data_IF_549399261315
#
_entry.id   IF_549399261315
#
_cell.length_a   1.000
_cell.length_b   1.000
_cell.length_c   1.000
_cell.angle_alpha   90.00
_cell.angle_beta   90.00
_cell.angle_gamma   90.00
#
_symmetry.space_group_name_H-M   'P 1'
#
loop_
_entity.id
_entity.type
_entity.pdbx_description
1 polymer ?
#
# COMPACT_ATOMS: atom_id res chain seq x y z
N UNK A 1 -1.02 1.87 -15.77
CA UNK A 1 -0.16 0.58 -14.62
C UNK A 1 1.10 1.04 -14.69
N UNK A 2 1.61 0.81 -13.34
CA UNK A 2 3.00 0.69 -13.00
C UNK A 2 3.64 -0.49 -12.82
N UNK A 3 4.68 -0.93 -12.87
CA UNK A 3 5.35 -1.83 -12.74
C UNK A 3 6.72 -1.80 -11.42
N UNK A 4 6.67 -1.99 -10.58
CA UNK A 4 7.70 -1.73 -9.52
C UNK A 4 8.97 -2.10 -10.39
N UNK A 5 10.53 -1.45 -10.17
CA UNK A 5 11.56 -1.08 -10.52
C UNK A 5 12.09 -2.33 -9.61
N UNK A 6 12.00 -2.19 -8.51
CA UNK A 6 12.55 -2.69 -7.27
C UNK A 6 12.20 -4.25 -7.06
N UNK A 7 10.97 -4.85 -7.25
CA UNK A 7 10.11 -5.79 -6.92
C UNK A 7 9.99 -6.29 -8.35
N UNK A 8 10.32 -7.68 -8.89
CA UNK A 8 10.24 -8.22 -10.61
C UNK A 8 8.62 -8.11 -10.77
N UNK A 9 8.07 -8.74 -9.46
CA UNK A 9 6.57 -9.45 -9.78
C UNK A 9 5.76 -8.25 -9.30
N UNK A 10 5.81 -7.29 -9.12
CA UNK A 10 4.90 -6.09 -8.16
C UNK A 10 4.23 -5.18 -9.35
N UNK A 11 3.15 -4.82 -9.25
CA UNK A 11 2.71 -3.90 -10.10
C UNK A 11 1.61 -3.18 -9.28
N UNK A 12 1.02 -1.95 -9.76
CA UNK A 12 -0.17 -1.21 -9.19
C UNK A 12 -0.75 -0.29 -10.47
N UNK A 13 -2.01 -1.08 -10.40
CA UNK A 13 -3.05 -0.83 -11.60
C UNK A 13 -3.59 1.05 -11.59
N UNK A 14 -3.68 1.27 -12.53
CA UNK A 14 -4.90 2.31 -12.53
C UNK A 14 -6.09 1.88 -12.39
N UNK A 15 -7.39 2.79 -12.99
CA UNK A 15 -8.49 2.77 -12.57
C UNK A 15 -9.45 1.86 -13.75
N UNK A 16 -8.71 1.78 -14.76
CA UNK A 16 -8.80 0.30 -15.78
C UNK A 16 -9.11 -0.33 -15.58
N UNK A 17 -8.42 -1.25 -14.21
CA UNK A 17 -8.65 -2.52 -13.85
C UNK A 17 -9.83 -2.66 -12.76
N UNK A 18 -10.99 -3.09 -13.65
CA UNK A 18 -12.05 -3.11 -12.69
C UNK A 18 -12.56 -3.73 -11.49
N UNK A 19 -11.69 -5.02 -11.78
CA UNK A 19 -11.79 -6.20 -10.83
C UNK A 19 -10.63 -7.13 -10.55
N UNK A 20 -10.42 -7.35 -9.34
CA UNK A 20 -9.84 -8.75 -8.90
C UNK A 20 -9.17 -9.60 -10.18
N UNK A 21 -10.48 -9.93 -11.07
CA UNK A 21 -10.53 -11.07 -11.67
C UNK A 21 -10.01 -10.76 -13.01
N UNK A 22 -9.95 -8.77 -13.83
CA UNK A 22 -8.94 -8.63 -15.09
C UNK A 22 -7.78 -8.95 -14.71
N UNK A 23 -7.30 -8.20 -13.42
CA UNK A 23 -6.06 -7.93 -12.66
C UNK A 23 -4.88 -9.33 -13.21
N UNK A 24 -6.08 -10.35 -12.47
CA UNK A 24 -5.45 -11.90 -12.53
C UNK A 24 -5.11 -12.29 -13.85
N UNK A 25 -5.77 -12.32 -14.87
CA UNK A 25 -5.75 -12.22 -16.12
C UNK A 25 -4.53 -11.30 -16.91
N UNK A 26 -4.45 -10.07 -16.26
CA UNK A 26 -3.18 -9.03 -16.64
C UNK A 26 -1.97 -10.07 -16.09
N UNK A 27 -2.07 -10.08 -15.11
CA UNK A 27 -0.60 -10.53 -14.53
C UNK A 27 -0.40 -12.13 -14.88
N UNK A 28 -1.41 -13.54 -15.14
CA UNK A 28 -1.24 -14.29 -15.50
C UNK A 28 -1.39 -14.69 -14.08
N UNK A 29 -1.96 -14.78 -12.93
CA UNK A 29 -1.99 -15.07 -11.57
C UNK A 29 -3.33 -16.15 -11.60
N UNK A 30 -2.92 -17.37 -11.54
CA UNK A 30 -4.26 -18.10 -11.68
C UNK A 30 -4.93 -18.21 -10.08
N UNK A 31 -3.72 -17.93 -9.11
CA UNK A 31 -4.81 -17.80 -7.25
C UNK A 31 -3.94 -16.53 -6.47
N UNK A 32 -5.09 -15.91 -5.67
CA UNK A 32 -5.07 -14.65 -5.36
C UNK A 32 -5.40 -14.25 -4.03
N UNK A 33 -5.23 -14.15 -3.17
CA UNK A 33 -5.52 -14.05 -2.02
C UNK A 33 -5.46 -12.49 -1.73
N UNK A 34 -6.59 -12.31 -1.01
CA UNK A 34 -7.48 -10.14 -1.14
C UNK A 34 -7.59 -10.37 0.10
N UNK A 35 -7.81 -8.96 1.00
CA UNK A 35 -8.37 -8.47 1.99
C UNK A 35 -9.92 -7.76 2.25
N UNK A 36 -10.79 -7.89 3.43
CA UNK A 36 -11.62 -7.25 3.68
C UNK A 36 -11.09 -6.57 4.88
N UNK A 37 -10.28 -4.99 4.03
CA UNK A 37 -9.73 -4.32 4.66
C UNK A 37 -10.68 -3.36 5.91
N UNK A 38 -10.21 -3.24 6.24
CA UNK A 38 -11.33 -2.14 7.68
C UNK A 38 -9.91 -0.72 7.93
N UNK A 39 -9.09 -0.64 7.74
CA UNK A 39 -7.91 -0.05 8.16
C UNK A 39 -7.55 -0.28 9.87
N UNK A 40 -7.67 -1.54 9.87
CA UNK A 40 -7.08 -2.05 11.13
C UNK A 40 -5.60 -2.12 11.04
N UNK A 41 -4.90 -3.11 11.71
CA UNK A 41 -3.29 -3.19 11.76
C UNK A 41 -3.11 -4.52 11.62
N UNK A 42 -4.43 -5.37 11.45
CA UNK A 42 -4.34 -6.79 11.67
C UNK A 42 -2.77 -7.28 10.24
N UNK A 43 -2.63 -8.28 10.80
CA UNK A 43 -1.33 -8.91 9.54
C UNK A 43 -1.42 -10.41 9.54
N UNK A 44 -2.21 -10.96 8.50
CA UNK A 44 -2.27 -12.55 8.39
C UNK A 44 -1.00 -13.38 7.79
N UNK A 45 -0.99 -14.52 8.26
CA UNK A 45 0.04 -15.24 6.84
C UNK A 45 -1.14 -16.27 6.43
N UNK A 46 -1.18 -16.21 5.26
CA UNK A 46 -1.70 -17.06 4.32
C UNK A 46 -1.21 -18.12 3.77
N UNK A 47 -2.45 -18.97 3.57
CA UNK A 47 -1.60 -20.49 2.88
C UNK A 47 -2.71 -20.48 1.53
N UNK A 48 -3.73 -19.58 1.18
CA UNK A 48 -4.73 -20.04 0.35
C UNK A 48 -5.32 -18.98 -0.32
N UNK A 49 -6.27 -19.37 -1.63
CA UNK A 49 -6.69 -18.07 -2.09
C UNK A 49 -7.87 -18.01 -1.89
N UNK A 50 -8.29 -17.07 -0.76
CA UNK A 50 -9.31 -16.55 -0.09
C UNK A 50 -9.23 -15.34 0.30
N UNK A 51 -10.20 -14.67 0.87
CA UNK A 51 -10.05 -13.34 1.32
C UNK A 51 -10.49 -13.22 3.05
N UNK A 52 -9.49 -12.26 3.52
CA UNK A 52 -9.24 -12.17 5.20
C UNK A 52 -9.35 -11.10 5.67
N UNK A 53 -9.70 -11.21 6.84
CA UNK A 53 -10.21 -9.81 7.61
C UNK A 53 -9.01 -9.61 8.50
N UNK A 54 -8.38 -8.51 7.65
CA UNK A 54 -7.07 -8.20 7.90
C UNK A 54 -6.47 -6.84 7.38
N UNK A 55 -5.98 -5.74 7.17
CA UNK A 55 -5.30 -4.64 6.52
C UNK A 55 -3.87 -5.15 5.88
N UNK A 56 -3.27 -6.56 6.38
CA UNK A 56 -2.05 -6.58 6.06
C UNK A 56 -2.06 -8.00 5.92
N UNK A 57 -1.50 -9.10 4.52
CA UNK A 57 -1.07 -10.27 4.49
C UNK A 57 0.15 -10.65 3.77
N UNK A 58 0.46 -11.87 4.17
CA UNK A 58 1.76 -12.25 3.78
C UNK A 58 2.24 -13.80 3.40
N UNK A 59 2.66 -13.80 2.56
CA UNK A 59 2.87 -15.80 2.27
C UNK A 59 4.33 -16.04 1.90
N UNK A 60 4.83 -17.45 2.09
CA UNK A 60 5.87 -17.97 1.62
C UNK A 60 5.51 -18.91 0.45
N UNK A 61 4.13 -19.30 0.24
CA UNK A 61 3.45 -20.23 -1.09
C UNK A 61 4.06 -19.92 -2.60
N UNK A 62 4.39 -20.34 -3.31
CA UNK A 62 4.89 -19.68 -4.66
C UNK A 62 3.60 -20.55 -5.51
N UNK A 63 3.55 -19.70 -6.12
CA UNK A 63 1.80 -19.31 -7.02
C UNK A 63 0.91 -18.53 -6.67
N UNK A 64 1.00 -17.72 -5.58
CA UNK A 64 0.07 -16.93 -4.31
C UNK A 64 -0.09 -15.89 -4.90
N UNK A 65 -0.61 -14.96 -5.48
CA UNK A 65 -0.90 -14.02 -5.53
C UNK A 65 -1.15 -13.34 -4.38
N UNK A 66 -1.58 -12.08 -3.79
CA UNK A 66 -1.69 -11.17 -3.24
C UNK A 66 -1.91 -9.96 -3.42
N UNK A 67 -3.12 -9.04 -3.00
CA UNK A 67 -3.38 -7.88 -4.13
C UNK A 67 -3.85 -6.99 -2.22
N UNK A 68 -4.17 -5.83 -2.52
CA UNK A 68 -4.18 -4.60 -1.78
C UNK A 68 -4.88 -4.17 -2.56
N UNK A 69 -6.22 -3.31 -2.25
CA UNK A 69 -6.92 -2.25 -3.00
C UNK A 69 -7.36 -0.97 -2.22
N UNK A 70 -7.11 -0.06 -3.02
CA UNK A 70 -7.05 1.29 -2.37
C UNK A 70 -8.02 2.46 -3.29
N UNK A 71 -8.10 3.27 -2.52
CA UNK A 71 -8.24 4.94 -3.38
C UNK A 71 -8.00 6.06 -2.04
N UNK A 72 -6.21 6.39 -2.38
CA UNK A 72 -5.88 7.31 -1.38
C UNK A 72 -4.89 6.57 -0.97
N UNK A 73 -5.15 5.51 0.13
CA UNK A 73 -4.64 5.07 1.02
C UNK A 73 -3.47 4.07 0.31
N UNK A 74 -2.09 4.24 1.22
CA UNK A 74 -1.07 3.97 0.44
C UNK A 74 -1.54 2.09 0.08
N UNK A 75 -1.01 1.44 -0.85
CA UNK A 75 -1.25 0.12 -1.43
C UNK A 75 1.04 -0.19 -1.45
N UNK A 76 1.09 -0.93 -0.30
CA UNK A 76 2.24 -1.33 0.27
C UNK A 76 2.42 -2.76 -0.35
N UNK A 77 3.85 -3.29 -1.49
CA UNK A 77 3.82 -4.26 -1.51
C UNK A 77 5.60 -4.91 -0.86
N UNK A 78 5.50 -6.11 -0.11
CA UNK A 78 6.86 -5.94 0.17
C UNK A 78 7.06 -7.44 -0.34
N UNK A 79 8.83 -7.57 -0.55
CA UNK A 79 9.52 -8.97 -0.87
C UNK A 79 10.80 -9.08 -0.51
N UNK A 80 11.28 -10.34 0.68
CA UNK A 80 12.54 -10.72 0.95
C UNK A 80 12.40 -11.99 -0.15
N UNK A 81 13.75 -12.60 -0.05
CA UNK A 81 14.18 -14.06 -0.55
C UNK A 81 13.07 -15.04 -0.71
N UNK A 82 12.10 -15.04 0.60
CA UNK A 82 11.68 -15.97 1.29
C UNK A 82 10.20 -15.62 1.14
N UNK A 83 9.62 -14.33 1.16
CA UNK A 83 8.11 -13.78 1.62
C UNK A 83 8.01 -12.78 0.48
N UNK A 84 6.59 -12.85 0.33
CA UNK A 84 5.93 -11.67 -0.06
C UNK A 84 5.13 -11.11 0.67
N UNK A 85 4.41 -10.13 0.30
CA UNK A 85 3.23 -8.96 1.49
C UNK A 85 2.83 -8.22 0.88
N UNK A 86 1.44 -8.18 0.69
CA UNK A 86 0.63 -6.98 0.80
C UNK A 86 0.22 -6.50 1.80
N UNK A 87 -0.02 -4.53 1.79
CA UNK A 87 -0.36 -4.15 3.24
C UNK A 87 -1.09 -2.69 2.82
N UNK A 88 -2.47 -2.50 3.35
CA UNK A 88 -3.16 -1.40 2.88
C UNK A 88 -3.05 -0.53 3.80
N UNK A 89 -2.02 0.55 3.88
CA UNK A 89 -2.32 1.95 5.18
C UNK A 89 -2.69 3.00 4.70
N UNK A 90 -3.42 3.61 5.23
CA UNK A 90 -3.73 5.21 5.12
C UNK A 90 -3.54 5.52 6.75
N UNK A 91 -3.68 6.75 6.82
CA UNK A 91 -2.85 7.10 8.26
C UNK A 91 -3.46 6.40 9.37
N UNK A 92 -4.69 5.87 9.12
CA UNK A 92 -5.29 5.26 10.86
C UNK A 92 -4.25 4.00 11.01
N UNK A 93 -3.66 3.27 9.71
CA UNK A 93 -2.68 2.02 9.54
C UNK A 93 -1.58 3.00 9.88
N UNK A 94 -0.95 3.78 9.65
CA UNK A 94 0.42 4.16 9.75
C UNK A 94 0.72 4.91 11.51
N UNK A 95 -0.29 5.04 12.17
CA UNK A 95 -0.71 5.35 13.39
C UNK A 95 -0.50 4.23 14.32
N UNK A 96 -1.06 2.79 13.72
CA UNK A 96 -1.58 2.19 14.35
C UNK A 96 0.28 1.03 14.19
N UNK A 97 1.17 1.54 13.45
CA UNK A 97 2.11 0.94 12.99
C UNK A 97 2.57 0.02 12.18
N UNK A 98 0.93 -0.37 11.69
CA UNK A 98 0.88 -1.57 10.53
C UNK A 98 2.39 -1.63 9.86
N UNK A 99 3.01 -0.75 9.52
CA UNK A 99 4.15 -1.08 8.68
C UNK A 99 4.94 -1.69 9.39
N UNK A 100 5.16 -1.07 10.63
CA UNK A 100 6.42 -1.95 11.35
C UNK A 100 6.51 -3.27 11.69
N UNK A 101 5.54 -3.39 11.77
CA UNK A 101 4.37 -4.60 12.34
C UNK A 101 4.71 -5.66 11.21
N UNK A 102 4.26 -5.39 9.63
CA UNK A 102 4.90 -6.40 8.74
C UNK A 102 6.01 -6.67 8.54
N UNK A 103 7.21 -5.04 8.29
CA UNK A 103 8.54 -5.53 8.29
C UNK A 103 9.17 -6.62 9.29
N UNK A 104 8.74 -6.59 10.70
CA UNK A 104 9.04 -7.78 11.44
C UNK A 104 9.24 -9.49 11.15
N UNK A 105 7.85 -9.41 10.38
CA UNK A 105 7.72 -11.15 9.52
C UNK A 105 8.64 -10.98 8.26
N UNK A 106 9.41 -9.83 7.83
CA UNK A 106 10.25 -10.37 6.68
C UNK A 106 11.88 -10.49 7.11
N UNK A 107 12.91 -10.52 6.45
CA UNK A 107 14.12 -10.45 6.80
C UNK A 107 14.48 -9.07 6.18
N UNK A 108 14.61 -8.10 7.37
CA UNK A 108 14.74 -6.99 6.85
C UNK A 108 16.49 -6.17 5.98
N UNK A 109 17.35 -6.92 5.98
CA UNK A 109 18.62 -7.37 5.06
C UNK A 109 18.28 -7.27 3.30
N UNK A 110 17.32 -8.32 3.24
CA UNK A 110 17.34 -8.49 2.12
C UNK A 110 15.27 -7.86 2.00
N UNK A 111 14.90 -6.95 2.72
CA UNK A 111 13.53 -6.70 2.19
C UNK A 111 13.55 -5.50 1.56
N UNK A 112 12.67 -5.75 0.21
CA UNK A 112 12.79 -4.47 -0.80
C UNK A 112 10.93 -3.81 -0.19
N UNK A 113 10.79 -2.79 -0.71
CA UNK A 113 9.05 -2.14 -0.64
C UNK A 113 8.74 -1.51 -1.76
N UNK A 114 7.67 -2.20 -1.98
CA UNK A 114 7.11 -1.15 -3.09
C UNK A 114 5.63 0.04 -2.96
N UNK A 115 5.94 1.03 -2.89
CA UNK A 115 4.70 1.65 -2.53
C UNK A 115 3.60 2.08 -3.77
N UNK A 116 2.99 1.85 -3.92
CA UNK A 116 2.07 2.80 -5.36
C UNK A 116 1.45 4.01 -5.06
N UNK A 117 0.25 4.12 -5.80
CA UNK A 117 -0.22 5.35 -6.26
C UNK A 117 -1.07 5.50 -4.80
N UNK A 118 -1.19 6.90 -4.49
CA UNK A 118 -1.54 7.29 -2.85
C UNK A 118 -2.15 9.09 -2.86
N UNK A 119 -2.72 9.31 -2.06
CA UNK A 119 -2.75 10.76 -1.79
C UNK A 119 -1.64 11.11 -1.06
N UNK A 120 -1.31 12.12 -1.85
CA UNK A 120 0.40 12.88 -1.93
C UNK A 120 0.54 14.05 -0.65
N UNK A 121 1.13 14.65 -0.65
CA UNK A 121 1.35 15.74 0.54
C UNK A 121 0.94 17.08 -0.24
N UNK A 122 0.67 17.17 -1.31
CA UNK A 122 0.55 17.92 -2.91
C UNK A 122 -0.94 18.11 -2.49
N UNK A 123 -1.96 16.91 -2.29
CA UNK A 123 -3.22 17.07 -2.10
C UNK A 123 -4.08 16.47 -0.54
N UNK A 124 -3.32 16.19 0.30
CA UNK A 124 -4.00 14.91 1.24
C UNK A 124 -3.82 15.90 2.57
N UNK A 125 -4.67 16.71 2.58
CA UNK A 125 -5.39 17.46 3.66
C UNK A 125 -5.70 17.08 4.90
N UNK A 126 -5.49 17.23 6.34
CA UNK A 126 -5.87 16.65 6.95
C UNK A 126 -6.21 17.75 8.31
N UNK A 127 -6.82 17.22 9.07
CA UNK A 127 -7.48 18.22 10.13
C UNK A 127 -6.44 17.80 11.74
N UNK A 128 -6.41 18.73 12.35
CA UNK A 128 -5.78 18.90 13.77
C UNK A 128 -5.71 17.43 14.52
N UNK A 129 -6.83 16.69 14.48
CA UNK A 129 -7.29 15.25 14.86
C UNK A 129 -6.14 14.30 14.16
N UNK A 130 -5.69 14.43 13.40
CA UNK A 130 -4.63 13.90 12.39
C UNK A 130 -3.35 14.07 12.68
N UNK A 131 -3.48 15.44 12.29
CA UNK A 131 -1.99 15.92 12.39
C UNK A 131 -0.98 15.63 13.54
N UNK A 132 -1.72 15.94 14.91
CA UNK A 132 -1.39 15.70 16.03
C UNK A 132 -0.11 14.11 16.12
N UNK A 133 -0.96 12.90 15.20
CA UNK A 133 -0.43 12.03 15.45
C UNK A 133 1.12 12.16 14.22
N UNK A 134 1.29 12.98 13.93
CA UNK A 134 2.06 13.21 12.38
C UNK A 134 3.10 14.38 12.23
N UNK A 135 3.38 14.98 13.04
CA UNK A 135 3.30 16.67 13.09
C UNK A 135 4.96 16.53 12.36
N UNK A 136 5.62 15.66 12.25
CA UNK A 136 7.04 16.32 11.81
C UNK A 136 6.62 15.60 10.04
N UNK A 137 5.77 15.25 9.88
CA UNK A 137 5.06 14.82 8.77
C UNK A 137 3.53 15.44 8.02
N UNK A 138 3.65 16.66 8.63
CA UNK A 138 2.60 18.07 8.03
C UNK A 138 3.36 18.96 7.39
N UNK A 139 3.05 19.36 7.19
CA UNK A 139 3.20 20.89 6.53
C UNK A 139 2.24 21.33 7.06
N UNK A 140 2.11 22.80 6.98
CA UNK A 140 1.03 24.00 6.92
C UNK A 140 0.81 24.71 5.77
N UNK A 141 0.09 24.47 4.68
CA UNK A 141 0.00 25.68 3.84
C UNK A 141 -1.23 26.32 3.59
N UNK A 142 -1.50 28.08 3.61
CA UNK A 142 -2.25 28.62 3.93
C UNK A 142 -3.56 28.29 4.78
N UNK A 143 -3.08 28.16 6.20
CA UNK A 143 -3.92 27.49 6.95
C UNK A 143 -4.24 25.95 6.71
N UNK A 144 -3.84 25.35 6.30
CA UNK A 144 -4.38 23.46 6.16
C UNK A 144 -3.15 23.07 6.37
N UNK A 145 -3.40 21.86 6.76
CA UNK A 145 -2.48 20.75 6.97
C UNK A 145 -2.51 19.97 6.01
N UNK A 146 -1.21 19.54 5.22
CA UNK A 146 -1.16 18.82 4.15
C UNK A 146 -0.25 17.20 4.79
N UNK A 147 -0.45 16.18 5.16
CA UNK A 147 0.48 14.97 5.35
C UNK A 147 0.93 13.92 4.50
N UNK A 148 2.31 14.21 4.84
CA UNK A 148 3.34 13.80 3.86
C UNK A 148 3.33 11.83 4.50
N UNK A 149 2.81 10.96 4.15
CA UNK A 149 2.54 9.80 4.15
C UNK A 149 3.59 8.72 3.99
N UNK A 150 4.70 9.08 2.49
CA UNK A 150 5.04 8.26 1.85
C UNK A 150 6.87 8.63 2.80
N UNK A 151 6.90 9.48 3.12
CA UNK A 151 8.19 10.88 4.19
C UNK A 151 8.18 9.52 5.68
N UNK A 152 7.51 9.44 5.62
CA UNK A 152 6.81 8.73 6.94
C UNK A 152 7.63 7.11 6.97
N UNK A 153 7.32 6.55 5.26
CA UNK A 153 8.25 5.23 5.18
C UNK A 153 9.30 5.71 4.72
N UNK A 154 10.04 6.60 4.08
CA UNK A 154 11.15 7.03 3.68
C UNK A 154 11.82 7.18 4.94
N UNK A 155 11.62 7.70 5.88
CA UNK A 155 12.26 8.06 7.28
C UNK A 155 12.55 6.63 8.29
N UNK A 156 11.79 5.57 8.21
CA UNK A 156 11.77 4.68 8.60
C UNK A 156 12.65 3.61 7.53
N UNK A 157 12.74 3.65 6.71
CA UNK A 157 13.39 2.68 5.59
C UNK A 157 15.06 2.79 5.69
N UNK A 158 14.91 4.47 5.87
CA UNK A 158 16.66 4.90 6.19
C UNK A 158 17.00 4.30 8.02
N UNK A 159 15.82 4.59 8.92
CA UNK A 159 16.40 4.11 10.35
C UNK A 159 16.28 2.31 9.95
N UNK A 160 15.52 1.53 9.81
CA UNK A 160 15.55 -0.07 9.58
C UNK A 160 16.58 -0.63 8.48
N UNK A 161 17.30 0.01 7.31
CA UNK A 161 17.62 -0.19 6.66
C UNK A 161 17.51 -1.13 5.48
N UNK A 162 15.99 -1.15 4.62
CA UNK A 162 15.63 -1.93 3.72
C UNK A 162 15.13 -1.04 2.80
N UNK A 163 15.08 -1.22 1.39
CA UNK A 163 15.55 -0.47 -0.11
C UNK A 163 13.63 -0.03 0.13
N UNK A 164 13.43 0.73 -0.52
CA UNK A 164 12.44 1.84 -1.07
C UNK A 164 12.10 2.02 -2.28
N UNK A 165 11.25 1.74 -2.94
CA UNK A 165 10.67 2.53 -4.21
C UNK A 165 9.32 3.12 -4.16
N UNK A 166 9.30 4.15 -4.08
CA UNK A 166 7.77 5.06 -3.79
C UNK A 166 7.39 5.87 -5.20
N UNK A 167 5.99 5.62 -5.45
CA UNK A 167 5.52 6.25 -6.31
C UNK A 167 5.08 7.59 -6.20
N UNK A 168 5.67 8.16 -7.27
CA UNK A 168 5.23 10.25 -6.79
C UNK A 168 3.52 10.48 -7.25
N UNK A 169 3.01 9.46 -7.83
CA UNK A 169 1.71 9.66 -8.51
C UNK A 169 0.75 9.75 -7.72
N UNK A 170 -0.09 11.17 -6.89
CA UNK A 170 -0.85 11.62 -5.74
C UNK A 170 -2.66 11.35 -7.10
N UNK A 171 -3.04 10.08 -5.90
CA UNK A 171 -4.16 9.51 -6.45
C UNK A 171 -5.53 10.67 -6.46
N UNK A 172 -5.31 11.67 -5.68
CA UNK A 172 -6.49 13.21 -5.47
C UNK A 172 -6.10 13.71 -6.67
N UNK A 173 -5.32 14.44 -7.31
CA UNK A 173 -5.16 15.41 -8.64
C UNK A 173 -5.16 14.64 -9.85
N UNK A 174 -4.59 13.25 -9.63
CA UNK A 174 -4.41 12.57 -11.28
C UNK A 174 -6.13 11.88 -11.81
N UNK A 175 -6.59 12.38 -12.76
CA UNK A 175 -7.95 11.25 -13.12
C UNK A 175 -7.59 10.34 -13.75
N UNK A 176 -6.60 9.80 -13.66
CA UNK A 176 -6.20 8.14 -14.41
C UNK A 176 -6.59 7.18 -12.97
N UNK A 177 -6.53 7.51 -11.82
CA UNK A 177 -6.84 6.70 -10.33
C UNK A 177 -8.16 7.08 -9.67
N UNK A 178 -8.64 6.14 -8.84
CA UNK A 178 -9.70 6.29 -7.72
C UNK A 178 -9.55 7.05 -6.73
N UNK A 179 -10.03 7.87 -6.44
CA UNK A 179 -9.78 8.95 -5.04
C UNK A 179 -11.09 9.48 -4.82
N UNK A 180 -10.87 8.41 -2.84
CA UNK A 180 -12.39 8.51 -2.47
C UNK A 180 -12.55 9.94 -1.85
N UNK A 181 -11.42 11.16 -1.34
CA UNK A 181 -11.33 12.14 -0.73
C UNK A 181 -11.64 13.02 -1.76
N UNK A 182 -11.80 12.87 -3.26
CA UNK A 182 -12.21 13.59 -4.54
C UNK A 182 -13.80 13.65 -4.69
N UNK A 183 -14.28 12.47 -4.79
CA UNK A 183 -15.48 12.14 -5.20
C UNK A 183 -16.29 11.13 -4.69
N UNK A 184 -15.63 10.32 -3.41
CA UNK A 184 -16.39 9.27 -2.41
C UNK A 184 -16.29 8.35 -3.14
N UNK A 185 -15.66 7.68 -3.79
CA UNK A 185 -15.99 6.77 -5.06
C UNK A 185 -15.87 5.07 -4.67
N UNK A 186 -16.58 4.32 -4.52
CA UNK A 186 -16.51 3.15 -3.78
C UNK A 186 -15.47 2.01 -4.42
N UNK A 187 -15.14 2.59 -6.10
CA UNK A 187 -14.19 1.80 -6.72
C UNK A 187 -12.75 2.25 -6.29
N UNK A 188 -12.18 1.19 -6.58
CA UNK A 188 -10.51 0.93 -5.98
C UNK A 188 -9.63 0.40 -7.31
N UNK A 189 -8.26 1.06 -6.76
CA UNK A 189 -7.35 0.57 -8.19
C UNK A 189 -6.58 -0.58 -7.02
N UNK A 190 -5.64 -1.44 -7.48
CA UNK A 190 -5.07 -2.38 -6.78
C UNK A 190 -3.66 -2.47 -7.10
N UNK A 191 -3.05 -3.32 -6.09
CA UNK A 191 -2.01 -3.37 -6.36
C UNK A 191 -1.49 -5.13 -5.72
N UNK A 192 -0.56 -5.57 -6.59
CA UNK A 192 -0.36 -6.94 -6.88
C UNK A 192 1.04 -7.91 -7.03
N UNK A 193 1.11 -8.49 -5.97
CA UNK A 193 1.96 -9.15 -5.61
C UNK A 193 2.45 -10.63 -5.79
N UNK A 194 3.54 -11.17 -6.63
CA UNK A 194 2.91 -12.59 -6.65
C UNK A 194 4.41 -13.31 -7.09
N UNK A 195 4.84 -14.90 -6.76
CA UNK A 195 6.06 -15.54 -6.55
C UNK A 195 5.70 -16.37 -8.05
#
# INVERSE_FOLDING_TARGET
MIVSKLISKALFSDKSIKSVNNLKDYAGIEYIASMNQTHSDVITFVKSSEVYDSDGIYTEKPKLGLVVQTADCMPILLSDKKRIGAIHSGWRGLKNNIVEKAIKKFDVKNLSIAIGPHAQSCCYEVKEDVKKYFNDYTELRDGMFFLNMSKVLKDLSEKEGFQVEISSICTICNSSYNSYRENKTTRRQFGVIWK
#
